data_IF_647008903892
#
_entry.id   IF_647008903892
#
_cell.length_a   1.000
_cell.length_b   1.000
_cell.length_c   1.000
_cell.angle_alpha   90.00
_cell.angle_beta   90.00
_cell.angle_gamma   90.00
#
_symmetry.space_group_name_H-M   'P 1'
#
loop_
_entity.id
_entity.type
_entity.pdbx_description
1 polymer ?
#
# COMPACT_ATOMS: atom_id res chain seq x y z
N UNK A 1 18.07 -0.34 -14.09
CA UNK A 1 18.63 -0.92 -13.45
C UNK A 1 17.86 -2.07 -13.18
N UNK A 2 18.51 -3.44 -13.14
CA UNK A 2 17.65 -5.25 -12.57
C UNK A 2 18.45 -5.20 -11.54
N UNK A 3 17.39 -5.87 -10.39
CA UNK A 3 18.12 -6.52 -9.54
C UNK A 3 17.69 -7.60 -9.72
N UNK A 4 18.76 -8.52 -8.92
CA UNK A 4 19.07 -9.80 -8.58
C UNK A 4 18.15 -10.05 -7.55
N UNK A 5 17.78 -11.26 -7.53
CA UNK A 5 16.90 -11.29 -6.39
C UNK A 5 17.33 -13.13 -6.12
N UNK A 6 17.91 -13.20 -4.75
CA UNK A 6 18.57 -14.22 -4.45
C UNK A 6 17.39 -15.07 -3.25
N UNK A 7 17.10 -16.28 -3.28
CA UNK A 7 16.28 -16.87 -2.08
C UNK A 7 17.46 -18.21 -1.59
N UNK A 8 17.03 -18.06 0.08
CA UNK A 8 17.38 -19.09 0.94
C UNK A 8 16.44 -19.88 1.28
N UNK A 9 15.80 -20.95 0.96
CA UNK A 9 14.65 -21.87 1.05
C UNK A 9 14.90 -23.48 1.33
N UNK A 10 14.88 -23.76 2.47
CA UNK A 10 14.97 -25.21 2.53
C UNK A 10 14.29 -26.61 1.03
N UNK A 11 13.36 -26.08 1.43
CA UNK A 11 12.65 -26.84 0.06
C UNK A 11 13.50 -25.94 -1.21
N UNK A 12 13.61 -27.35 -2.11
CA UNK A 12 14.13 -27.40 -3.43
C UNK A 12 12.60 -26.84 -4.23
N UNK A 13 11.88 -26.97 -4.28
CA UNK A 13 10.52 -26.08 -4.67
C UNK A 13 9.55 -24.86 -4.06
N UNK A 14 10.60 -24.25 -3.58
CA UNK A 14 10.11 -23.05 -2.84
C UNK A 14 8.91 -22.36 -3.44
N UNK A 15 7.73 -21.80 -3.03
CA UNK A 15 6.99 -20.87 -3.79
C UNK A 15 7.33 -19.10 -4.80
N UNK A 16 8.35 -19.16 -3.87
CA UNK A 16 9.33 -17.88 -4.80
C UNK A 16 10.17 -18.60 -6.55
N UNK A 17 10.05 -19.63 -6.67
CA UNK A 17 10.64 -19.97 -7.57
C UNK A 17 10.24 -19.11 -9.19
N UNK A 18 9.28 -18.60 -9.28
CA UNK A 18 8.92 -17.80 -10.35
C UNK A 18 9.69 -16.20 -10.27
N UNK A 19 10.58 -16.07 -9.28
CA UNK A 19 11.02 -14.49 -8.86
C UNK A 19 12.52 -14.43 -7.79
N UNK A 20 13.09 -15.47 -8.39
CA UNK A 20 14.29 -15.84 -8.00
C UNK A 20 15.63 -15.75 -9.42
N UNK A 21 16.64 -15.32 -8.87
CA UNK A 21 18.05 -15.22 -10.30
C UNK A 21 18.57 -17.03 -9.50
N UNK A 22 18.67 -16.82 -8.08
CA UNK A 22 19.54 -17.80 -7.80
C UNK A 22 18.73 -18.27 -6.55
N UNK A 23 18.47 -19.54 -6.68
CA UNK A 23 17.95 -20.54 -4.83
C UNK A 23 19.33 -21.21 -4.37
N UNK A 24 19.44 -20.79 -2.70
CA UNK A 24 20.14 -21.78 -2.47
C UNK A 24 19.60 -22.25 -1.46
N UNK A 25 19.27 -24.06 -1.69
CA UNK A 25 18.48 -24.93 -0.40
C UNK A 25 19.78 -25.20 0.65
N UNK A 26 18.89 -24.73 1.39
CA UNK A 26 18.81 -24.72 3.08
C UNK A 26 18.13 -23.92 4.31
N UNK A 27 18.22 -24.62 5.23
CA UNK A 27 17.89 -24.14 6.42
C UNK A 27 18.09 -22.40 6.75
N UNK A 28 17.47 -21.53 6.87
CA UNK A 28 17.64 -20.41 7.54
C UNK A 28 17.59 -20.54 8.88
N UNK A 29 17.47 -21.71 9.53
CA UNK A 29 17.78 -21.14 11.25
C UNK A 29 19.42 -21.99 11.01
N UNK A 30 20.14 -22.26 10.58
CA UNK A 30 21.54 -22.87 10.38
C UNK A 30 22.23 -20.99 9.88
N UNK A 31 22.87 -20.73 10.90
CA UNK A 31 23.69 -19.51 11.42
C UNK A 31 24.43 -19.46 9.70
N UNK A 32 25.32 -20.87 10.04
CA UNK A 32 26.57 -20.84 8.56
C UNK A 32 25.82 -20.83 7.31
N UNK A 33 24.66 -21.45 7.06
CA UNK A 33 23.78 -21.27 5.78
C UNK A 33 23.83 -20.01 5.02
N UNK A 34 22.86 -19.19 6.11
CA UNK A 34 23.00 -17.93 6.53
C UNK A 34 24.11 -16.72 5.88
N UNK A 35 25.32 -17.17 6.56
CA UNK A 35 26.53 -16.56 6.27
C UNK A 35 26.79 -16.75 4.75
N UNK A 36 26.93 -17.91 4.54
CA UNK A 36 27.16 -18.11 3.74
C UNK A 36 26.45 -17.67 1.88
N UNK A 37 25.00 -17.62 2.51
CA UNK A 37 24.26 -16.90 1.34
C UNK A 37 24.31 -15.42 1.44
N UNK A 38 24.46 -14.76 2.36
CA UNK A 38 24.71 -13.09 2.71
C UNK A 38 26.28 -12.88 2.09
N UNK A 39 27.03 -13.71 1.85
CA UNK A 39 28.13 -13.00 1.13
C UNK A 39 27.67 -12.62 -0.99
N UNK A 40 26.95 -13.64 -0.99
CA UNK A 40 26.34 -12.72 -2.60
C UNK A 40 25.29 -12.23 -2.50
N UNK A 41 24.63 -11.28 -1.31
CA UNK A 41 23.58 -10.51 -1.45
C UNK A 41 24.66 -9.36 -1.08
N UNK A 42 24.37 -7.83 -1.77
CA UNK A 42 24.41 -6.53 -1.32
C UNK A 42 23.22 -6.19 -0.17
N UNK A 43 22.22 -6.62 -0.21
CA UNK A 43 21.07 -6.16 1.04
C UNK A 43 20.37 -7.58 0.92
N UNK A 44 20.05 -8.13 2.27
CA UNK A 44 19.89 -8.93 2.89
C UNK A 44 18.81 -8.55 3.44
N UNK A 45 17.45 -9.81 3.29
CA UNK A 45 15.85 -9.49 3.93
C UNK A 45 15.56 -10.63 4.17
N UNK A 46 14.88 -10.69 5.43
CA UNK A 46 13.81 -12.13 5.69
C UNK A 46 12.37 -11.80 6.13
N UNK A 47 11.85 -12.36 5.38
CA UNK A 47 9.98 -12.67 5.56
C UNK A 47 9.66 -12.73 7.41
N UNK A 48 10.47 -13.90 7.90
CA UNK A 48 9.75 -14.15 9.43
C UNK A 48 11.03 -13.67 10.55
N UNK A 49 10.06 -12.92 11.34
CA UNK A 49 10.89 -12.57 12.77
C UNK A 49 11.46 -13.33 13.42
N UNK A 50 11.07 -15.03 13.21
CA UNK A 50 12.38 -15.88 13.85
C UNK A 50 13.66 -15.96 13.15
N UNK A 51 14.33 -15.11 12.90
CA UNK A 51 15.59 -15.51 12.45
C UNK A 51 16.51 -14.64 13.67
N UNK A 52 18.11 -15.67 13.72
CA UNK A 52 18.75 -15.42 14.70
C UNK A 52 19.35 -14.50 14.32
N UNK A 53 19.09 -12.95 15.17
CA UNK A 53 19.41 -11.89 15.38
C UNK A 53 21.08 -11.85 15.77
N UNK A 54 21.54 -12.93 16.27
CA UNK A 54 23.02 -12.89 16.39
C UNK A 54 23.94 -12.76 15.61
N UNK A 55 23.13 -13.61 14.34
CA UNK A 55 23.60 -14.22 12.81
C UNK A 55 23.55 -12.75 12.27
N UNK A 56 22.17 -11.94 12.28
CA UNK A 56 21.88 -11.04 11.61
C UNK A 56 23.41 -9.80 12.01
N UNK A 57 23.12 -9.52 13.20
CA UNK A 57 24.24 -8.27 13.93
C UNK A 57 25.97 -8.49 13.84
N UNK A 58 25.75 -9.90 13.40
CA UNK A 58 27.40 -10.22 12.89
C UNK A 58 27.69 -9.81 11.13
N UNK A 59 26.42 -10.06 10.51
CA UNK A 59 26.64 -9.94 9.52
C UNK A 59 26.94 -8.37 8.91
N UNK A 60 25.64 -7.43 9.55
CA UNK A 60 25.42 -6.54 9.61
C UNK A 60 27.29 -5.55 10.18
N UNK A 61 27.83 -6.25 11.47
CA UNK A 61 29.44 -5.77 11.64
C UNK A 61 30.79 -5.89 10.40
N UNK A 62 30.22 -7.00 9.10
CA UNK A 62 30.79 -7.62 8.70
C UNK A 62 30.62 -6.68 7.43
N UNK A 63 29.35 -5.94 7.24
CA UNK A 63 28.79 -4.51 5.93
C UNK A 63 27.71 -5.07 5.73
N UNK A 64 27.45 -6.10 5.81
CA UNK A 64 26.38 -6.63 5.34
C UNK A 64 24.52 -5.66 5.07
N UNK A 65 23.90 -5.18 4.09
CA UNK A 65 22.82 -4.16 4.45
C UNK A 65 22.10 -4.89 4.66
N UNK A 66 21.57 -5.17 6.26
CA UNK A 66 20.12 -6.37 6.46
C UNK A 66 19.31 -5.28 6.88
N UNK A 67 18.02 -5.58 6.44
CA UNK A 67 16.45 -5.03 6.49
C UNK A 67 15.93 -5.77 6.53
N UNK A 68 15.22 -6.15 8.00
CA UNK A 68 15.22 -4.86 8.93
C UNK A 68 16.34 -5.20 10.05
N UNK A 69 16.96 -3.98 10.70
CA UNK A 69 18.33 -4.05 11.20
C UNK A 69 18.17 -5.19 12.21
N UNK A 70 19.29 -5.57 12.68
CA UNK A 70 19.09 -6.76 14.03
C UNK A 70 18.70 -5.68 14.42
N UNK A 71 19.04 -4.90 15.21
CA UNK A 71 18.21 -4.09 16.50
C UNK A 71 16.69 -4.37 16.55
N UNK A 72 15.96 -3.98 15.28
CA UNK A 72 14.37 -3.93 15.42
C UNK A 72 14.01 -5.50 14.99
N UNK A 73 14.56 -6.42 14.92
CA UNK A 73 14.29 -7.72 15.46
C UNK A 73 14.22 -8.18 16.14
N UNK A 74 15.55 -7.98 17.23
CA UNK A 74 15.59 -8.01 18.54
C UNK A 74 14.41 -6.97 19.17
N UNK A 75 14.17 -6.26 19.02
CA UNK A 75 12.48 -5.75 19.38
C UNK A 75 11.73 -6.07 19.47
N UNK A 76 11.52 -6.29 18.27
CA UNK A 76 10.44 -7.32 17.74
C UNK A 76 10.02 -8.64 19.06
N UNK A 77 11.16 -9.51 19.22
CA UNK A 77 11.46 -10.55 19.90
C UNK A 77 11.13 -10.17 20.90
N UNK A 78 11.60 -8.91 21.56
CA UNK A 78 11.40 -8.88 23.08
C UNK A 78 9.52 -8.65 23.41
N UNK A 79 8.51 -8.45 22.31
CA UNK A 79 7.50 -7.58 22.51
C UNK A 79 6.67 -9.17 22.18
N UNK A 80 7.18 -9.85 21.55
CA UNK A 80 6.90 -11.23 21.67
C UNK A 80 6.94 -12.08 23.37
N UNK A 81 7.65 -11.50 23.87
CA UNK A 81 7.87 -12.46 25.26
C UNK A 81 6.83 -11.20 25.75
N UNK A 82 7.45 -9.96 26.04
CA UNK A 82 6.61 -8.94 27.10
C UNK A 82 6.15 -7.94 26.43
N UNK A 83 4.92 -7.90 25.77
CA UNK A 83 4.02 -7.50 25.04
C UNK A 83 3.86 -5.87 25.39
N UNK A 84 3.81 -5.43 27.05
CA UNK A 84 3.64 -4.24 27.26
C UNK A 84 4.79 -3.58 27.64
N UNK A 85 6.36 -4.00 27.02
CA UNK A 85 7.63 -3.33 27.27
C UNK A 85 7.83 -2.03 26.91
N UNK A 86 7.42 -0.97 27.38
CA UNK A 86 7.01 0.52 26.86
C UNK A 86 8.55 0.60 26.39
N UNK A 87 9.35 0.48 26.79
CA UNK A 87 10.86 0.65 26.38
C UNK A 87 11.10 0.31 24.70
N UNK A 88 10.68 -1.02 24.62
CA UNK A 88 10.85 -2.08 23.15
C UNK A 88 9.83 -1.34 22.85
N UNK A 89 8.43 -0.98 22.78
CA UNK A 89 7.29 -0.56 22.27
C UNK A 89 7.79 0.89 21.46
N UNK A 90 8.31 1.92 22.40
CA UNK A 90 9.34 2.92 21.94
C UNK A 90 10.32 3.07 20.65
N UNK A 91 10.97 2.04 21.25
CA UNK A 91 12.34 1.66 20.38
C UNK A 91 11.27 1.26 18.64
N UNK A 92 11.01 0.75 18.81
CA UNK A 92 9.93 0.25 17.66
C UNK A 92 9.18 0.80 17.09
N UNK A 93 8.16 1.75 17.33
CA UNK A 93 7.65 3.17 16.89
C UNK A 93 8.40 4.16 16.38
N UNK A 94 10.09 4.17 16.72
CA UNK A 94 10.56 4.99 16.32
C UNK A 94 11.33 4.79 15.26
N UNK A 95 11.60 3.63 14.93
CA UNK A 95 12.04 2.85 13.78
C UNK A 95 10.85 2.68 12.88
N UNK A 96 9.55 2.59 13.24
CA UNK A 96 8.42 2.46 11.99
C UNK A 96 7.91 4.32 11.69
N UNK A 97 8.55 5.13 12.39
CA UNK A 97 8.26 6.72 12.23
C UNK A 97 9.50 6.80 10.81
N UNK A 98 10.50 6.46 11.07
CA UNK A 98 11.84 6.66 9.98
C UNK A 98 11.03 5.46 8.92
N UNK A 99 10.28 4.62 8.35
CA UNK A 99 9.88 4.11 7.20
C UNK A 99 8.85 4.73 7.22
N UNK A 100 8.59 5.62 7.82
CA UNK A 100 6.78 6.63 7.65
C UNK A 100 5.71 5.55 7.85
N UNK A 101 6.01 4.34 8.41
CA UNK A 101 4.62 3.67 8.87
C UNK A 101 3.98 4.03 10.00
N UNK A 102 3.12 5.23 9.85
CA UNK A 102 2.77 5.72 10.67
C UNK A 102 1.22 4.80 11.50
N UNK A 103 0.98 4.13 10.72
CA UNK A 103 -0.47 3.21 11.43
C UNK A 103 0.37 2.31 12.65
N UNK A 104 1.18 1.48 12.04
CA UNK A 104 2.13 1.00 13.27
C UNK A 104 3.24 1.69 14.54
N UNK A 105 3.28 3.02 14.37
CA UNK A 105 3.65 3.63 15.08
C UNK A 105 2.48 4.23 15.89
N UNK A 106 1.34 4.63 15.65
CA UNK A 106 0.18 5.07 16.75
C UNK A 106 -0.03 3.51 17.34
N UNK A 107 -0.12 2.38 17.00
CA UNK A 107 -0.50 1.08 17.35
C UNK A 107 0.49 0.92 19.00
N UNK A 108 1.33 0.97 18.22
CA UNK A 108 2.76 0.66 19.84
C UNK A 108 2.73 2.03 21.01
N UNK A 109 2.51 3.13 20.37
CA UNK A 109 2.12 4.56 20.97
C UNK A 109 1.13 4.26 22.18
N UNK A 110 -0.33 3.68 21.26
CA UNK A 110 -0.81 3.91 22.34
C UNK A 110 -0.92 2.29 23.40
N UNK A 111 -0.34 1.77 22.69
CA UNK A 111 -0.04 0.16 23.75
C UNK A 111 1.44 0.59 24.96
N UNK A 112 1.90 1.64 24.29
CA UNK A 112 2.75 2.12 25.21
C UNK A 112 2.29 2.98 26.16
N UNK A 113 1.23 3.86 26.31
CA UNK A 113 0.53 4.38 27.29
C UNK A 113 -0.56 4.17 27.93
N UNK A 114 -1.34 2.78 26.95
CA UNK A 114 -2.11 2.00 28.13
C UNK A 114 -1.10 1.32 29.24
N UNK A 115 0.15 0.85 28.76
CA UNK A 115 1.22 0.22 29.88
C UNK A 115 1.32 1.91 31.05
N UNK A 116 2.01 2.74 30.72
CA UNK A 116 2.21 3.74 31.03
C UNK A 116 1.96 5.31 31.10
N UNK A 117 0.66 6.06 31.15
CA UNK A 117 0.37 7.10 30.80
C UNK A 117 1.13 8.33 30.72
N UNK A 118 2.13 8.34 32.26
CA UNK A 118 2.46 9.47 32.35
C UNK A 118 4.34 9.72 31.97
N UNK A 119 4.25 9.20 30.75
CA UNK A 119 5.91 8.81 30.30
C UNK A 119 5.67 10.03 28.94
N UNK A 120 6.58 11.26 29.12
CA UNK A 120 6.88 12.35 28.71
C UNK A 120 7.13 11.82 26.96
N UNK A 121 8.12 11.24 27.13
CA UNK A 121 8.20 10.70 25.77
C UNK A 121 7.52 10.06 24.84
N UNK A 122 6.80 9.35 25.12
CA UNK A 122 6.03 8.92 24.62
C UNK A 122 4.93 9.71 24.00
N UNK A 123 4.41 10.60 25.04
CA UNK A 123 3.39 11.50 24.31
C UNK A 123 4.42 12.90 23.16
N UNK A 124 5.67 13.12 23.91
CA UNK A 124 6.05 13.96 22.84
C UNK A 124 5.92 13.21 21.68
N UNK A 125 6.48 11.99 20.89
CA UNK A 125 6.22 11.07 20.28
C UNK A 125 4.87 11.34 19.51
N UNK A 126 3.86 11.08 20.04
CA UNK A 126 2.50 11.00 19.68
C UNK A 126 1.74 12.26 19.28
N UNK A 127 2.25 13.36 19.35
CA UNK A 127 2.15 14.68 19.16
C UNK A 127 3.05 15.36 18.20
N UNK A 128 4.49 14.58 17.72
CA UNK A 128 4.76 14.41 16.27
C UNK A 128 4.13 13.69 15.20
N UNK A 129 3.76 12.59 16.05
CA UNK A 129 2.94 11.52 14.65
C UNK A 129 1.84 12.28 14.27
N UNK A 130 0.88 13.19 14.89
CA UNK A 130 -0.14 13.34 14.52
C UNK A 130 0.19 14.80 13.78
N UNK A 131 1.28 15.35 13.71
CA UNK A 131 1.63 16.96 12.93
C UNK A 131 1.80 16.44 11.67
N UNK A 132 2.94 14.96 11.68
CA UNK A 132 3.03 14.58 10.47
C UNK A 132 2.47 13.81 9.51
N UNK A 133 1.36 13.18 10.34
CA UNK A 133 -0.18 12.44 9.47
C UNK A 133 -0.61 13.68 9.07
N UNK A 134 -1.09 14.82 9.75
CA UNK A 134 -1.73 16.11 9.32
C UNK A 134 -1.10 16.56 8.01
N UNK A 135 0.50 16.67 7.92
CA UNK A 135 0.99 17.38 7.10
C UNK A 135 1.34 16.39 5.84
N UNK A 136 1.44 14.89 5.93
CA UNK A 136 0.88 13.57 5.27
C UNK A 136 -0.52 14.36 4.11
N UNK A 137 -1.31 14.29 4.63
CA UNK A 137 -3.20 14.43 4.47
C UNK A 137 -2.74 15.76 3.95
N UNK A 138 -2.22 16.59 3.95
CA UNK A 138 -2.20 17.90 3.52
C UNK A 138 -1.48 17.79 2.22
N UNK A 139 -0.38 17.48 2.12
CA UNK A 139 0.30 17.29 0.80
C UNK A 139 -0.22 16.44 -0.37
N UNK A 140 -0.92 15.08 0.46
CA UNK A 140 -1.54 14.47 -0.37
C UNK A 140 -3.00 15.18 -0.68
N UNK A 141 -4.04 16.15 -0.21
CA UNK A 141 -5.04 16.80 -0.74
C UNK A 141 -4.60 17.43 -1.89
N UNK A 142 -3.57 18.43 -1.72
CA UNK A 142 -3.13 19.10 -3.00
C UNK A 142 -2.65 17.96 -4.16
N UNK A 143 -1.69 17.38 -3.86
CA UNK A 143 -1.65 16.31 -4.77
C UNK A 143 -3.00 15.82 -5.55
N UNK A 144 -4.00 15.09 -5.06
CA UNK A 144 -5.16 14.54 -5.46
C UNK A 144 -6.13 15.69 -6.13
N UNK A 145 -5.95 16.85 -5.93
CA UNK A 145 -6.91 17.74 -6.28
C UNK A 145 -6.16 18.09 -7.22
N UNK A 146 -4.49 18.58 -7.20
CA UNK A 146 -3.82 19.16 -8.68
C UNK A 146 -4.20 18.00 -10.15
N UNK A 147 -3.72 16.72 -9.66
CA UNK A 147 -4.04 15.42 -10.57
C UNK A 147 -5.35 15.52 -10.74
N UNK A 148 -7.06 15.91 -10.10
CA UNK A 148 -7.79 15.58 -10.46
C UNK A 148 -8.33 16.94 -11.61
N UNK A 149 -7.94 18.12 -11.42
CA UNK A 149 -8.01 19.21 -11.96
C UNK A 149 -7.01 19.14 -13.74
N UNK A 150 -5.87 18.15 -13.48
CA UNK A 150 -5.42 17.92 -14.84
C UNK A 150 -5.83 17.18 -15.98
N UNK A 151 -6.70 15.95 -14.80
CA UNK A 151 -7.32 14.96 -15.72
C UNK A 151 -8.47 15.54 -16.45
N UNK A 152 -9.54 16.54 -15.71
CA UNK A 152 -10.65 16.89 -16.16
C UNK A 152 -10.29 17.99 -17.07
N UNK A 153 -8.92 19.12 -17.27
CA UNK A 153 -8.43 19.53 -18.42
C UNK A 153 -8.41 18.76 -19.42
N UNK A 154 -7.11 17.87 -19.21
CA UNK A 154 -7.37 16.71 -20.47
C UNK A 154 -7.93 15.88 -21.16
N UNK A 155 -9.47 15.53 -20.67
CA UNK A 155 -10.34 15.19 -20.76
C UNK A 155 -11.27 16.18 -21.69
N UNK A 156 -11.55 17.12 -20.93
CA UNK A 156 -11.83 18.29 -22.05
C UNK A 156 -11.35 19.13 -23.31
N UNK A 157 -9.89 18.62 -23.24
CA UNK A 157 -9.01 18.97 -24.56
C UNK A 157 -9.18 17.81 -25.23
N UNK A 158 -9.08 16.44 -24.92
CA UNK A 158 -9.59 15.04 -25.69
C UNK A 158 -10.69 15.11 -26.20
N UNK A 159 -11.90 15.66 -25.86
CA UNK A 159 -13.58 15.81 -25.77
C UNK A 159 -13.50 17.15 -27.09
N UNK A 160 -12.33 18.35 -27.01
CA UNK A 160 -12.37 19.44 -27.76
C UNK A 160 -11.77 19.07 -28.69
N UNK A 161 -10.69 18.29 -29.35
CA UNK A 161 -10.61 17.09 -30.69
C UNK A 161 -10.72 16.62 -31.22
N UNK A 162 -11.25 15.56 -30.44
CA UNK A 162 -12.34 14.71 -30.95
C UNK A 162 -13.59 15.57 -31.71
N UNK A 163 -14.24 16.40 -31.14
CA UNK A 163 -15.18 16.72 -31.99
C UNK A 163 -14.63 17.95 -33.20
N UNK A 164 -13.64 18.54 -32.84
CA UNK A 164 -12.84 19.24 -34.22
C UNK A 164 -12.79 17.97 -35.25
N UNK A 165 -11.96 16.77 -35.09
CA UNK A 165 -11.68 15.89 -35.58
C UNK A 165 -12.86 15.43 -36.77
N UNK A 166 -14.13 15.36 -36.23
CA UNK A 166 -15.65 14.71 -36.63
C UNK A 166 -16.00 15.99 -37.32
N UNK A 167 -15.91 17.08 -37.29
CA UNK A 167 -16.16 18.33 -37.79
C UNK A 167 -15.31 18.64 -39.25
N UNK A 168 -14.16 18.06 -38.96
CA UNK A 168 -12.90 18.19 -40.50
C UNK A 168 -12.99 17.21 -41.34
N UNK A 169 -13.65 16.01 -40.44
CA UNK A 169 -13.90 14.86 -41.36
C UNK A 169 -15.15 15.00 -42.00
N UNK A 170 -16.15 15.71 -41.45
CA UNK A 170 -17.84 15.65 -42.19
C UNK A 170 -17.78 17.10 -43.11
N UNK A 171 -16.89 17.75 -42.74
CA UNK A 171 -16.49 19.03 -44.07
C UNK A 171 -15.56 18.42 -45.68
N UNK A 172 -14.59 17.78 -45.32
CA UNK A 172 -14.13 16.94 -46.25
C UNK A 172 -15.34 15.72 -47.06
N UNK A 173 -16.02 15.05 -46.13
CA UNK A 173 -17.05 14.28 -47.07
C UNK A 173 -18.32 14.42 -47.33
N UNK A 174 -18.74 15.65 -47.73
CA UNK A 174 -20.21 15.99 -47.66
C UNK A 174 -20.08 17.50 -48.72
N UNK A 175 -19.96 17.56 -49.90
CA UNK A 175 -20.61 18.12 -50.27
C UNK A 175 -21.66 17.08 -51.75
N UNK A 176 -22.62 16.52 -50.87
CA UNK A 176 -23.83 16.00 -51.87
C UNK A 176 -25.04 16.20 -50.25
N UNK A 177 -25.72 17.26 -50.76
CA UNK A 177 -26.90 17.55 -50.01
C UNK A 177 -28.01 16.36 -50.43
N UNK A 178 -29.22 15.81 -49.30
CA UNK A 178 -30.35 15.12 -49.35
C UNK A 178 -31.13 15.71 -48.63
N UNK A 179 -31.82 16.06 -48.92
CA UNK A 179 -34.13 16.56 -48.23
C UNK A 179 -33.82 16.11 -46.73
N UNK A 180 -34.46 17.04 -46.31
CA UNK A 180 -35.44 16.71 -44.62
C UNK A 180 -36.87 15.93 -45.38
N UNK A 181 -36.71 14.48 -45.51
CA UNK A 181 -37.68 13.89 -45.05
C UNK A 181 -38.85 14.45 -43.55
N UNK A 182 -39.97 14.86 -43.43
CA UNK A 182 -40.82 14.59 -42.56
C UNK A 182 -40.95 13.18 -41.88
N UNK A 183 -40.74 12.69 -41.05
CA UNK A 183 -40.78 11.35 -40.38
C UNK A 183 -42.38 11.72 -39.42
N UNK A 184 -43.03 10.65 -39.95
CA UNK A 184 -44.78 11.20 -38.91
C UNK A 184 -44.79 10.29 -37.71
N UNK A 185 -45.03 10.82 -36.83
CA UNK A 185 -46.06 9.97 -35.76
C UNK A 185 -46.84 8.92 -35.85
N UNK A 186 -46.40 8.11 -35.06
CA UNK A 186 -47.20 6.68 -34.65
C UNK A 186 -46.93 6.66 -32.96
N UNK A 187 -48.05 6.92 -32.43
CA UNK A 187 -48.57 6.69 -31.18
C UNK A 187 -48.69 5.57 -30.63
N UNK A 188 -47.62 4.67 -30.07
CA UNK A 188 -47.89 3.30 -29.49
C UNK A 188 -47.77 2.86 -27.98
N UNK A 189 -49.01 3.16 -27.30
CA UNK A 189 -48.91 3.33 -25.85
C UNK A 189 -48.04 2.11 -25.05
N UNK A 190 -46.94 2.34 -23.99
CA UNK A 190 -46.54 1.75 -23.47
C UNK A 190 -45.18 2.16 -22.69
N UNK A 191 -45.35 2.71 -21.40
CA UNK A 191 -44.22 3.24 -20.06
C UNK A 191 -43.77 4.34 -20.01
N UNK A 192 -45.04 4.74 -18.85
CA UNK A 192 -45.00 5.92 -18.48
C UNK A 192 -43.60 5.42 -17.30
N UNK A 193 -42.65 6.65 -17.08
CA UNK A 193 -42.42 7.14 -15.88
C UNK A 193 -41.55 8.48 -16.01
N UNK A 194 -41.93 9.50 -15.72
CA UNK A 194 -40.91 10.59 -15.36
C UNK A 194 -40.05 10.64 -13.75
N UNK A 195 -39.28 11.75 -13.87
CA UNK A 195 -39.06 12.51 -12.60
C UNK A 195 -38.49 11.75 -11.33
N UNK A 196 -37.13 12.00 -11.24
CA UNK A 196 -36.81 12.70 -10.32
C UNK A 196 -37.51 12.72 -8.39
N UNK A 197 -37.62 12.00 -7.86
CA UNK A 197 -37.74 12.38 -6.26
C UNK A 197 -36.14 11.99 -5.51
N UNK A 198 -35.75 12.64 -4.08
CA UNK A 198 -34.88 12.53 -3.08
C UNK A 198 -34.99 11.25 -2.82
N UNK A 199 -33.74 11.00 -1.60
CA UNK A 199 -33.53 10.14 -0.50
C UNK A 199 -32.95 8.63 -0.99
N UNK A 200 -32.13 8.01 0.16
CA UNK A 200 -31.04 8.12 0.70
C UNK A 200 -30.18 7.14 0.88
N UNK A 201 -29.34 7.12 0.74
CA UNK A 201 -28.16 6.23 0.95
C UNK A 201 -27.88 5.78 2.30
N UNK A 202 -28.79 4.65 2.83
CA UNK A 202 -28.44 3.79 3.36
C UNK A 202 -28.67 2.51 3.18
N UNK A 203 -28.07 1.37 4.14
CA UNK A 203 -28.47 -0.04 3.65
C UNK A 203 -28.43 -0.75 2.76
N UNK A 204 -27.36 -0.64 2.27
CA UNK A 204 -26.50 -2.46 1.89
C UNK A 204 -25.70 -2.52 2.36
N UNK A 205 -25.59 -3.72 3.86
CA UNK A 205 -25.25 -4.49 4.29
C UNK A 205 -25.70 -6.24 4.10
N UNK A 206 -25.48 -7.63 3.04
CA UNK A 206 -25.74 -8.76 3.29
C UNK A 206 -25.66 -9.35 4.45
N UNK A 207 -26.38 -9.63 5.47
CA UNK A 207 -26.09 -10.43 6.61
C UNK A 207 -26.38 -11.91 5.97
N UNK A 208 -25.47 -12.82 5.58
CA UNK A 208 -25.82 -14.17 5.20
C UNK A 208 -26.12 -14.92 6.44
N UNK A 209 -26.75 -15.71 6.81
CA UNK A 209 -27.40 -16.66 7.91
C UNK A 209 -26.89 -17.77 7.23
N UNK A 210 -26.20 -18.84 7.78
CA UNK A 210 -26.46 -20.04 8.16
C UNK A 210 -26.28 -20.77 9.61
N UNK A 211 -27.58 -21.52 9.90
CA UNK A 211 -27.25 -22.46 11.01
C UNK A 211 -26.13 -22.95 11.86
N UNK A 212 -26.62 -23.22 13.03
CA UNK A 212 -27.34 -24.43 14.34
C UNK A 212 -26.47 -25.62 14.04
N UNK A 213 -25.92 -25.49 15.21
CA UNK A 213 -25.87 -26.61 16.60
C UNK A 213 -25.42 -26.13 17.68
#
# INVERSE_FOLDING_TARGET
MSIKVNILDPMVNCPASSIYHHHMVGSYDNSTTVEEFAKRCGILTDEIEHVDVDTLEKLEKQGVDCQPKASTIRIIQVLDVEFYNVKALYRRAQAYMETYDYELTELDIKKALEADPQIKEVNSIHKTLKQLEAQSNKRDTKLYTNMFAQMANDYSIQTKRLKIEKVEKNEKDGVMGMELEKGKWVDIEGCKLLSWEWWPWSDYMPHITRQQL
#
